data_IF_939555635016
#
_entry.id   IF_939555635016
#
_cell.length_a   1.000
_cell.length_b   1.000
_cell.length_c   1.000
_cell.angle_alpha   90.00
_cell.angle_beta   90.00
_cell.angle_gamma   90.00
#
_symmetry.space_group_name_H-M   'P 1'
#
loop_
_entity.id
_entity.type
_entity.pdbx_description
1 polymer ?
#
# COMPACT_ATOMS: atom_id res chain seq x y z
N UNK A 1 -3.85 -4.00 -39.26
CA UNK A 1 -4.19 -3.08 -37.32
C UNK A 1 -4.41 -4.22 -36.54
N UNK A 2 -3.33 -4.78 -36.11
CA UNK A 2 -3.64 -5.49 -35.01
C UNK A 2 -2.49 -5.80 -33.96
N UNK A 3 -1.43 -4.88 -34.67
CA UNK A 3 0.18 -5.03 -33.23
C UNK A 3 0.02 -4.04 -32.43
N UNK A 4 -0.59 -3.01 -32.44
CA UNK A 4 -0.51 -1.97 -31.92
C UNK A 4 -1.16 -2.38 -30.59
N UNK A 5 -2.80 -2.88 -30.81
CA UNK A 5 -3.44 -2.88 -29.50
C UNK A 5 -2.97 -3.67 -28.70
N UNK A 6 -2.04 -4.89 -29.34
CA UNK A 6 -1.48 -6.05 -28.20
C UNK A 6 -0.41 -5.81 -27.42
N UNK A 7 0.41 -4.50 -28.09
CA UNK A 7 1.72 -4.39 -27.16
C UNK A 7 0.99 -3.36 -26.26
N UNK A 8 -0.04 -2.34 -26.73
CA UNK A 8 -0.36 -1.71 -25.83
C UNK A 8 -0.93 -2.67 -24.20
N UNK A 9 -1.77 -3.30 -24.59
CA UNK A 9 -2.10 -4.42 -23.67
C UNK A 9 -1.37 -5.23 -22.72
N UNK A 10 0.14 -5.36 -23.61
CA UNK A 10 0.56 -6.43 -22.96
C UNK A 10 1.92 -5.39 -21.64
N UNK A 11 1.73 -3.85 -22.10
CA UNK A 11 2.48 -3.03 -21.40
C UNK A 11 1.75 -2.65 -20.46
N UNK A 12 0.56 -2.71 -20.49
CA UNK A 12 -0.46 -2.25 -19.22
C UNK A 12 -0.74 -3.26 -18.30
N UNK A 13 -0.64 -4.11 -18.93
CA UNK A 13 -0.39 -5.74 -17.77
C UNK A 13 1.02 -5.77 -17.21
N UNK A 14 2.33 -5.26 -18.03
CA UNK A 14 3.38 -5.12 -17.00
C UNK A 14 3.86 -4.36 -16.35
N UNK A 15 2.70 -2.89 -16.54
CA UNK A 15 2.80 -1.63 -15.63
C UNK A 15 1.67 -2.08 -14.18
N UNK A 16 0.95 -3.01 -14.47
CA UNK A 16 0.27 -3.27 -13.53
C UNK A 16 0.78 -4.48 -12.22
N UNK A 17 1.93 -5.20 -13.10
CA UNK A 17 2.85 -6.01 -12.68
C UNK A 17 3.72 -5.56 -11.73
N UNK A 18 4.13 -4.28 -12.27
CA UNK A 18 5.49 -3.67 -11.65
C UNK A 18 4.70 -2.09 -10.23
N UNK A 19 3.62 -2.00 -11.30
CA UNK A 19 2.97 -0.67 -9.93
C UNK A 19 2.08 -1.67 -8.93
N UNK A 20 1.75 -3.08 -9.04
CA UNK A 20 1.24 -4.08 -8.31
C UNK A 20 2.44 -4.42 -6.58
N UNK A 21 4.10 -3.98 -7.58
CA UNK A 21 4.80 -4.18 -6.50
C UNK A 21 5.48 -2.92 -6.05
N UNK A 22 5.05 -1.91 -6.34
CA UNK A 22 5.41 -0.30 -5.92
C UNK A 22 4.36 0.28 -5.00
N UNK A 23 3.03 -0.13 -5.36
CA UNK A 23 1.86 0.30 -4.10
C UNK A 23 2.33 -0.99 -3.15
N UNK A 24 2.93 -1.88 -2.98
CA UNK A 24 2.90 -2.37 -1.82
C UNK A 24 4.53 -2.64 -1.45
N UNK A 25 5.34 -1.34 -1.28
CA UNK A 25 6.70 -1.13 -1.19
C UNK A 25 6.88 -1.15 0.31
N UNK A 26 6.28 -0.72 0.97
CA UNK A 26 6.27 -0.96 2.53
C UNK A 26 5.65 -2.23 3.61
N UNK A 27 4.71 -2.87 3.11
CA UNK A 27 4.25 -3.81 3.56
C UNK A 27 4.45 -5.32 2.99
N UNK A 28 5.32 -5.33 1.93
CA UNK A 28 6.08 -6.30 1.14
C UNK A 28 7.63 -6.50 1.77
N UNK A 29 8.51 -5.88 2.15
CA UNK A 29 9.91 -5.31 2.26
C UNK A 29 9.86 -6.13 3.83
N UNK A 30 8.68 -6.17 4.86
CA UNK A 30 8.82 -7.02 6.15
C UNK A 30 8.78 -7.60 6.50
N UNK A 31 8.21 -8.48 5.39
CA UNK A 31 7.81 -9.87 5.28
C UNK A 31 9.02 -10.37 4.96
N UNK A 32 9.62 -11.27 5.72
CA UNK A 32 11.14 -12.03 5.50
C UNK A 32 10.22 -13.15 3.95
N UNK A 33 10.50 -12.89 2.72
CA UNK A 33 9.90 -13.21 1.36
C UNK A 33 10.44 -15.05 1.81
N UNK A 34 9.18 -15.77 2.01
CA UNK A 34 9.19 -16.65 0.46
C UNK A 34 7.89 -16.37 0.13
N UNK A 35 7.20 -15.80 -0.06
CA UNK A 35 5.61 -15.54 -0.37
C UNK A 35 5.17 -15.90 -1.97
N UNK A 36 6.63 -15.93 -2.81
CA UNK A 36 6.32 -15.83 -4.60
C UNK A 36 7.04 -16.91 -5.25
N UNK A 37 7.78 -17.82 -4.71
CA UNK A 37 8.43 -18.76 -4.85
C UNK A 37 7.98 -20.15 -4.35
N UNK A 38 7.63 -20.55 -3.34
CA UNK A 38 7.70 -21.74 -3.03
C UNK A 38 6.08 -22.35 -3.17
N UNK A 39 6.82 -24.04 -3.68
CA UNK A 39 5.25 -24.38 -3.74
C UNK A 39 4.44 -25.01 -2.85
N UNK A 40 3.08 -24.95 -2.96
CA UNK A 40 2.25 -24.67 -2.09
C UNK A 40 2.21 -26.37 -1.34
N UNK A 41 2.72 -26.15 -0.22
CA UNK A 41 2.25 -27.60 0.74
C UNK A 41 1.42 -27.09 1.63
N UNK A 42 0.48 -28.27 1.59
CA UNK A 42 -0.49 -28.05 2.50
C UNK A 42 -0.14 -27.94 3.70
N UNK A 43 -0.66 -26.68 4.48
CA UNK A 43 -0.35 -25.81 5.50
C UNK A 43 -1.48 -26.54 6.40
N UNK A 44 -0.34 -26.67 7.82
CA UNK A 44 -1.35 -26.99 8.69
C UNK A 44 -1.82 -25.63 9.48
N UNK A 45 -2.79 -25.86 10.33
CA UNK A 45 -4.07 -25.18 11.06
C UNK A 45 -3.11 -23.79 12.00
N UNK A 46 -1.94 -24.29 12.31
CA UNK A 46 -1.18 -22.78 12.80
C UNK A 46 -0.44 -22.26 12.06
N UNK A 47 -0.13 -22.65 10.89
CA UNK A 47 0.53 -21.93 9.62
C UNK A 47 -0.68 -21.00 9.39
N UNK A 48 -2.34 -21.22 8.76
CA UNK A 48 -2.71 -20.71 8.48
C UNK A 48 -3.35 -19.45 9.34
N UNK A 49 -3.46 -19.38 10.45
CA UNK A 49 -3.58 -18.49 11.22
C UNK A 49 -2.47 -17.02 11.18
N UNK A 50 -1.09 -18.24 11.75
CA UNK A 50 0.15 -16.76 11.11
C UNK A 50 -0.24 -16.49 10.12
N UNK A 51 0.00 -17.22 8.84
CA UNK A 51 -0.34 -16.45 7.29
C UNK A 51 -1.45 -15.04 7.52
N UNK A 52 -2.90 -15.40 8.05
CA UNK A 52 -3.28 -14.61 8.26
C UNK A 52 -3.47 -13.63 9.01
N UNK A 53 -2.49 -13.39 10.27
CA UNK A 53 -2.01 -12.38 10.56
C UNK A 53 -0.84 -11.50 10.13
N UNK A 54 -0.38 -11.92 9.20
CA UNK A 54 0.93 -11.55 8.44
C UNK A 54 -0.02 -10.49 7.75
N UNK A 55 -1.32 -10.88 6.81
CA UNK A 55 -1.91 -10.36 5.75
C UNK A 55 -2.32 -9.22 6.42
N UNK A 56 -3.16 -9.18 7.37
CA UNK A 56 -3.88 -8.34 8.53
C UNK A 56 -3.08 -7.13 8.66
N UNK A 57 -1.68 -7.75 8.97
CA UNK A 57 -0.39 -6.73 9.48
C UNK A 57 -0.26 -5.83 8.27
N UNK A 58 -0.12 -6.22 6.94
CA UNK A 58 -0.07 -5.73 6.01
C UNK A 58 -1.20 -4.70 5.77
N UNK A 59 -2.14 -5.11 5.80
CA UNK A 59 -3.51 -4.15 5.23
C UNK A 59 -3.38 -2.88 6.32
N UNK A 60 -2.94 -3.39 7.79
CA UNK A 60 -3.02 -2.36 8.85
C UNK A 60 -2.08 -1.26 8.29
N UNK A 61 -1.00 -1.54 7.85
CA UNK A 61 -0.22 -0.93 7.32
C UNK A 61 -0.41 0.60 6.35
N UNK A 62 -1.09 -0.24 5.46
CA UNK A 62 -1.81 0.36 4.02
C UNK A 62 -3.05 1.28 4.41
N UNK A 63 -3.18 0.93 5.62
CA UNK A 63 -4.71 1.93 6.20
C UNK A 63 -3.95 3.03 6.87
N UNK A 64 -2.34 2.90 7.70
CA UNK A 64 -2.05 3.87 8.29
C UNK A 64 -1.49 4.69 7.35
N UNK A 65 -0.75 4.10 6.00
CA UNK A 65 -0.53 5.26 5.03
C UNK A 65 -1.72 5.93 4.04
N UNK A 66 -2.70 5.08 4.07
CA UNK A 66 -3.62 6.10 3.47
C UNK A 66 -4.71 7.06 4.57
N UNK A 67 -4.71 6.87 5.57
CA UNK A 67 -4.97 8.28 6.72
C UNK A 67 -3.75 9.21 6.31
N UNK A 68 -2.52 8.78 6.51
CA UNK A 68 -1.33 9.54 6.25
C UNK A 68 -1.51 10.86 4.62
N UNK A 69 -1.95 10.07 4.06
CA UNK A 69 -2.31 10.82 2.46
C UNK A 69 -3.54 11.77 2.78
N UNK A 70 -4.60 11.20 3.21
CA UNK A 70 -5.80 11.77 2.94
C UNK A 70 -5.66 13.35 4.36
N UNK A 71 -4.82 13.31 5.11
CA UNK A 71 -4.54 14.34 6.42
C UNK A 71 -3.53 15.34 5.61
N UNK A 72 -2.36 14.29 4.87
CA UNK A 72 -1.63 15.49 4.49
C UNK A 72 -2.41 16.31 3.34
N UNK A 73 -2.84 15.71 2.72
CA UNK A 73 -3.48 16.39 1.26
C UNK A 73 -4.78 17.24 1.54
N UNK A 74 -5.49 16.65 2.57
CA UNK A 74 -6.18 17.48 2.96
C UNK A 74 -6.14 18.80 3.89
N UNK A 75 -4.34 18.99 4.52
CA UNK A 75 -4.05 19.92 5.25
C UNK A 75 -2.97 21.09 4.25
N UNK A 76 -3.16 20.47 3.24
CA UNK A 76 -2.28 20.98 2.21
C UNK A 76 -2.60 22.46 1.61
N UNK A 77 -3.58 22.31 1.81
CA UNK A 77 -4.78 23.42 0.89
C UNK A 77 -5.18 23.45 -0.95
N UNK A 78 -4.58 22.46 -1.35
CA UNK A 78 -4.15 21.88 -2.42
C UNK A 78 -5.56 21.56 -3.34
N UNK A 79 -6.90 21.09 -2.23
CA UNK A 79 -7.96 20.76 -2.10
C UNK A 79 -8.90 21.51 -2.27
N UNK A 80 -9.94 21.67 -3.49
CA UNK A 80 -11.16 22.34 -3.42
C UNK A 80 -11.98 22.12 -1.93
N UNK A 81 -12.87 22.66 -1.94
CA UNK A 81 -13.79 22.23 -0.73
C UNK A 81 -14.62 21.30 -1.16
N UNK A 82 -15.24 20.92 -2.55
CA UNK A 82 -15.90 20.15 -2.53
C UNK A 82 -15.10 18.62 -2.59
N UNK A 83 -13.95 18.57 -2.74
CA UNK A 83 -12.79 17.75 -2.87
C UNK A 83 -12.41 17.19 -1.53
N UNK A 84 -12.54 18.33 -0.39
CA UNK A 84 -11.63 18.56 0.90
C UNK A 84 -12.91 17.32 1.14
N UNK A 85 -14.31 17.95 1.00
CA UNK A 85 -15.59 16.88 2.10
C UNK A 85 -15.40 15.88 1.44
N UNK A 86 -15.04 15.08 0.25
CA UNK A 86 -15.34 13.82 -0.19
C UNK A 86 -13.75 13.11 0.29
N UNK A 87 -12.58 13.98 0.21
CA UNK A 87 -11.59 13.35 0.99
C UNK A 87 -12.04 13.05 2.52
N UNK A 88 -12.27 13.96 3.30
CA UNK A 88 -12.55 13.45 4.60
C UNK A 88 -13.94 12.06 4.78
N UNK A 89 -14.62 11.72 4.23
CA UNK A 89 -15.37 10.54 4.22
C UNK A 89 -14.92 9.44 4.45
N UNK A 90 -13.75 9.56 2.66
CA UNK A 90 -12.81 8.57 2.48
C UNK A 90 -11.42 7.94 4.01
N UNK A 91 -11.33 9.59 4.42
CA UNK A 91 -10.62 9.46 5.52
C UNK A 91 -11.37 8.79 6.55
N UNK A 92 -12.68 9.00 7.24
CA UNK A 92 -13.28 8.18 7.70
C UNK A 92 -13.48 6.54 7.74
N UNK A 93 -14.01 6.15 6.51
CA UNK A 93 -13.35 5.02 5.73
C UNK A 93 -11.98 4.25 6.06
N UNK A 94 -11.39 4.97 5.82
CA UNK A 94 -9.61 4.25 6.27
C UNK A 94 -9.68 4.10 7.83
N UNK A 95 -9.74 5.32 8.34
CA UNK A 95 -9.92 5.07 9.97
C UNK A 95 -10.65 3.48 10.64
N UNK A 96 -12.15 3.76 10.29
CA UNK A 96 -13.21 2.59 10.36
C UNK A 96 -12.61 1.35 9.90
N UNK A 97 -11.56 0.93 8.70
CA UNK A 97 -11.14 -0.17 8.66
C UNK A 97 -9.62 -0.34 9.48
N UNK A 98 -9.11 0.65 9.86
CA UNK A 98 -7.73 0.77 10.67
C UNK A 98 -8.01 0.12 12.17
N UNK A 99 -9.33 0.95 12.30
CA UNK A 99 -9.54 0.35 13.82
C UNK A 99 -10.36 -1.62 13.85
N UNK A 100 -10.61 -1.59 12.66
CA UNK A 100 -11.44 -3.25 12.79
C UNK A 100 -10.23 -4.10 12.40
N UNK A 101 -9.35 -3.79 11.33
CA UNK A 101 -7.95 -4.88 11.99
C UNK A 101 -7.09 -4.69 12.80
N UNK A 102 -7.02 -3.45 13.57
CA UNK A 102 -6.26 -3.56 14.91
C UNK A 102 -6.43 -4.72 16.39
N UNK A 103 -8.14 -4.29 15.73
CA UNK A 103 -8.52 -5.31 17.07
C UNK A 103 -8.89 -6.84 16.67
N UNK A 104 -8.78 -7.35 15.38
CA UNK A 104 -9.10 -8.41 14.78
C UNK A 104 -7.31 -8.78 15.08
N UNK A 105 -6.10 -8.34 14.59
CA UNK A 105 -5.33 -8.58 15.19
C UNK A 105 -5.14 -9.11 16.42
N UNK A 106 -5.17 -8.11 17.21
CA UNK A 106 -5.24 -8.33 18.77
C UNK A 106 -5.89 -9.12 19.38
N UNK A 107 -6.90 -9.44 19.15
CA UNK A 107 -7.37 -10.72 19.01
C UNK A 107 -7.06 -12.43 18.29
N UNK A 108 -6.32 -12.37 17.83
CA UNK A 108 -5.29 -13.11 17.35
C UNK A 108 -4.16 -13.40 17.92
N UNK A 109 -4.19 -12.27 18.94
CA UNK A 109 -2.79 -12.30 20.44
C UNK A 109 -1.35 -11.68 19.59
N UNK A 110 -1.65 -11.38 18.07
CA UNK A 110 -0.57 -10.52 18.09
C UNK A 110 -0.75 -9.10 18.71
N UNK A 111 0.57 -7.94 18.40
CA UNK A 111 0.55 -6.88 18.65
C UNK A 111 0.22 -5.83 16.97
N UNK A 112 -0.87 -5.60 16.65
CA UNK A 112 -0.60 -4.14 15.31
C UNK A 112 0.28 -3.78 15.71
N UNK A 113 0.79 -3.55 14.04
CA UNK A 113 1.42 -2.67 14.04
C UNK A 113 1.00 -0.93 13.69
N UNK A 114 2.13 -0.37 14.15
CA UNK A 114 1.78 1.23 14.47
C UNK A 114 1.86 2.04 13.52
N UNK A 115 1.06 2.93 13.28
CA UNK A 115 1.67 4.17 12.42
C UNK A 115 2.85 4.79 12.35
N UNK A 116 3.03 5.06 11.08
CA UNK A 116 4.55 6.14 11.42
C UNK A 116 4.17 7.70 11.26
N UNK A 117 5.03 8.24 11.49
CA UNK A 117 5.02 10.20 11.26
C UNK A 117 4.38 10.59 10.38
N UNK A 118 3.79 11.73 9.85
CA UNK A 118 3.25 11.99 8.65
C UNK A 118 4.78 12.60 7.47
N UNK A 119 6.05 12.83 8.97
CA UNK A 119 7.20 13.20 7.89
C UNK A 119 7.87 12.00 7.51
N UNK A 120 7.85 10.78 8.54
CA UNK A 120 8.34 9.54 7.86
C UNK A 120 7.32 9.05 6.35
N UNK A 121 6.31 9.33 6.22
CA UNK A 121 5.55 8.75 5.02
C UNK A 121 6.12 9.77 3.86
N UNK A 122 6.30 11.24 4.10
CA UNK A 122 6.92 12.13 3.21
C UNK A 122 7.72 11.56 2.53
N UNK A 123 8.70 11.78 3.69
CA UNK A 123 10.35 11.24 3.42
C UNK A 123 10.22 10.05 2.37
N UNK A 124 9.45 8.72 3.06
CA UNK A 124 8.66 7.71 2.00
C UNK A 124 8.76 7.84 0.92
N UNK A 125 7.43 8.92 0.50
CA UNK A 125 7.38 9.26 -0.96
C UNK A 125 8.12 9.90 -1.71
N UNK A 126 9.12 11.28 -1.16
CA UNK A 126 9.69 11.65 -1.65
C UNK A 126 11.09 10.47 -2.25
N UNK A 127 11.49 10.09 -1.13
CA UNK A 127 12.35 8.91 -1.59
C UNK A 127 11.83 8.23 -2.86
N UNK A 128 11.05 7.58 -2.99
CA UNK A 128 9.99 7.01 -4.11
C UNK A 128 10.14 7.89 -5.29
N UNK A 129 9.75 9.05 -5.41
CA UNK A 129 9.80 9.87 -6.37
C UNK A 129 10.80 10.31 -6.88
N UNK A 130 12.07 10.46 -6.39
CA UNK A 130 13.32 10.43 -6.93
C UNK A 130 13.92 9.13 -7.75
N UNK A 131 13.71 7.88 -6.93
CA UNK A 131 13.80 7.14 -8.12
C UNK A 131 13.67 6.94 -9.92
N UNK A 132 14.32 6.82 -10.64
CA UNK A 132 14.63 6.83 -11.87
C UNK A 132 14.18 5.23 -12.21
N UNK A 133 13.76 5.07 -13.63
CA UNK A 133 13.32 4.03 -13.92
C UNK A 133 14.61 3.32 -15.26
N UNK A 134 14.64 2.52 -15.74
CA UNK A 134 15.95 2.25 -16.54
C UNK A 134 16.16 3.48 -18.01
N UNK A 135 14.49 4.00 -17.87
CA UNK A 135 14.33 5.14 -18.83
C UNK A 135 14.98 6.58 -18.31
N UNK A 136 15.73 6.45 -16.92
CA UNK A 136 15.72 8.09 -16.54
C UNK A 136 14.67 8.79 -16.35
N UNK A 137 13.88 8.76 -16.21
CA UNK A 137 12.41 9.67 -15.58
C UNK A 137 11.73 8.90 -14.34
N UNK A 138 12.07 10.18 -13.69
CA UNK A 138 11.71 9.78 -11.86
C UNK A 138 10.28 8.85 -11.91
N UNK A 139 9.85 8.01 -11.18
CA UNK A 139 9.16 7.43 -11.09
C UNK A 139 7.60 8.05 -10.66
N UNK A 140 7.56 9.10 -10.42
CA UNK A 140 6.48 10.07 -10.05
C UNK A 140 6.99 11.73 -9.86
N UNK A 141 6.08 12.68 -10.12
CA UNK A 141 6.25 13.96 -10.18
C UNK A 141 6.15 14.57 -8.71
N UNK A 142 7.83 15.55 -8.06
CA UNK A 142 8.06 15.65 -7.04
C UNK A 142 6.46 16.41 -6.66
N UNK A 143 6.73 16.46 -5.07
CA UNK A 143 5.12 17.08 -4.55
C UNK A 143 5.78 18.02 -3.74
#
# INVERSE_FOLDING_TARGET
>A
MSNENEVAIQSRRALFRSAGIAAAGFGLATLNAPLLAAPRKIARRGDTVSSDVGVMQGALALEHEGIAAYRIAGGSGLLSKGVLDVALVFLGHHEGHRDSLAKLIATAGAKPVEPKTDAEYISALRAVSTRTDSSGIPFAAPL
#
